data_IF_508940788883
#
_entry.id   IF_508940788883
#
_cell.length_a   1.000
_cell.length_b   1.000
_cell.length_c   1.000
_cell.angle_alpha   90.00
_cell.angle_beta   90.00
_cell.angle_gamma   90.00
#
_symmetry.space_group_name_H-M   'P 1'
#
loop_
_entity.id
_entity.type
_entity.pdbx_description
1 polymer ?
#
# COMPACT_ATOMS: atom_id res chain seq x y z
N UNK A 1 13.92 -47.25 -16.18
CA UNK A 1 13.48 -46.03 -14.48
C UNK A 1 12.74 -45.20 -14.95
N UNK A 2 11.44 -45.26 -14.21
CA UNK A 2 9.79 -44.57 -14.28
C UNK A 2 9.79 -43.63 -13.42
N UNK A 3 10.41 -42.08 -14.07
CA UNK A 3 10.25 -41.45 -12.46
C UNK A 3 8.27 -41.39 -12.57
N UNK A 4 8.17 -41.81 -11.68
CA UNK A 4 6.66 -41.73 -10.90
C UNK A 4 6.86 -39.91 -10.33
N UNK A 5 5.92 -38.60 -10.94
CA UNK A 5 5.89 -37.50 -10.81
C UNK A 5 4.66 -37.67 -9.75
N UNK A 6 5.23 -36.82 -8.35
CA UNK A 6 4.56 -37.03 -7.29
C UNK A 6 3.15 -36.39 -7.51
N UNK A 7 1.83 -36.88 -7.24
CA UNK A 7 0.99 -36.66 -7.41
C UNK A 7 0.39 -35.03 -6.96
N UNK A 8 0.10 -34.52 -7.18
CA UNK A 8 -0.47 -32.95 -6.64
C UNK A 8 -1.00 -32.91 -5.12
N UNK A 9 0.01 -32.47 -4.36
CA UNK A 9 -0.87 -32.46 -3.08
C UNK A 9 -1.94 -31.74 -3.12
N UNK A 10 -3.33 -32.41 -2.40
CA UNK A 10 -4.57 -31.80 -2.15
C UNK A 10 -4.44 -30.50 -1.55
N UNK A 11 -4.41 -29.55 -2.09
CA UNK A 11 -4.75 -28.19 -1.58
C UNK A 11 -6.13 -28.29 -0.69
N UNK A 12 -5.20 -28.23 0.81
CA UNK A 12 -6.12 -27.79 1.82
C UNK A 12 -7.02 -27.08 1.60
N UNK A 13 -8.83 -27.50 2.06
CA UNK A 13 -9.63 -26.39 1.82
C UNK A 13 -9.35 -24.81 2.54
N UNK A 14 -9.24 -23.84 2.30
CA UNK A 14 -9.33 -22.69 3.20
C UNK A 14 -10.59 -22.33 3.67
N UNK A 15 -10.27 -22.51 5.31
CA UNK A 15 -11.65 -22.06 6.03
C UNK A 15 -11.58 -21.31 7.42
N UNK A 16 -10.46 -20.70 6.89
CA UNK A 16 -10.59 -19.17 7.99
C UNK A 16 -11.27 -18.06 7.48
N UNK A 17 -11.86 -17.43 8.66
CA UNK A 17 -12.85 -16.72 8.74
C UNK A 17 -12.52 -15.39 9.14
N UNK A 18 -13.15 -14.29 9.54
CA UNK A 18 -12.94 -12.87 10.00
C UNK A 18 -11.90 -12.73 11.67
N UNK A 19 -13.14 -13.86 12.72
CA UNK A 19 -12.36 -14.20 13.89
C UNK A 19 -10.74 -14.81 14.04
N UNK A 20 -10.72 -15.63 12.85
CA UNK A 20 -8.75 -15.75 13.06
C UNK A 20 -8.24 -14.93 12.52
N UNK A 21 -8.52 -13.75 11.26
CA UNK A 21 -8.23 -12.70 10.89
C UNK A 21 -7.98 -11.69 12.25
N UNK A 22 -8.81 -11.35 13.17
CA UNK A 22 -8.94 -10.39 14.10
C UNK A 22 -8.06 -11.03 15.48
N UNK A 23 -8.16 -12.20 15.49
CA UNK A 23 -6.97 -12.64 16.49
C UNK A 23 -5.79 -12.84 16.14
N UNK A 24 -5.83 -13.35 15.47
CA UNK A 24 -3.90 -13.50 14.80
C UNK A 24 -3.36 -12.12 14.13
N UNK A 25 -4.38 -10.93 13.40
CA UNK A 25 -3.50 -10.29 12.67
C UNK A 25 -3.70 -8.40 13.73
N UNK A 26 -5.01 -8.56 13.86
CA UNK A 26 -5.81 -7.24 14.26
C UNK A 26 -5.47 -6.66 15.89
N UNK A 27 -5.57 -7.77 16.37
CA UNK A 27 -5.29 -7.68 18.20
C UNK A 27 -4.21 -7.85 18.32
N UNK A 28 -2.95 -8.78 17.63
CA UNK A 28 -1.62 -8.14 17.98
C UNK A 28 -0.67 -7.47 17.38
N UNK A 29 -1.60 -6.92 16.46
CA UNK A 29 -0.71 -5.11 15.69
C UNK A 29 -0.05 -5.62 14.71
N UNK A 30 -0.09 -6.94 14.17
CA UNK A 30 0.20 -7.39 12.91
C UNK A 30 -0.38 -6.16 11.54
N UNK A 31 -1.33 -5.71 11.77
CA UNK A 31 -2.37 -5.08 11.10
C UNK A 31 -1.67 -3.76 10.20
N UNK A 32 -1.33 -3.78 8.54
CA UNK A 32 -0.69 -2.81 8.35
C UNK A 32 -1.68 -1.66 7.62
N UNK A 33 -2.87 -1.77 8.21
CA UNK A 33 -4.13 -1.34 7.46
C UNK A 33 -4.33 -1.25 6.11
N UNK A 34 -3.95 -1.86 4.95
CA UNK A 34 -3.93 -1.93 4.04
C UNK A 34 -5.23 -2.54 2.77
N UNK A 35 -6.40 -2.69 3.75
CA UNK A 35 -7.87 -2.26 3.54
C UNK A 35 -8.11 -3.41 2.85
N UNK A 36 -7.28 -4.50 2.33
CA UNK A 36 -7.21 -5.38 1.43
C UNK A 36 -8.55 -6.28 1.64
N UNK A 37 -8.60 -6.45 3.36
CA UNK A 37 -10.06 -7.39 3.72
C UNK A 37 -11.29 -6.61 3.57
N UNK A 38 -11.08 -5.32 3.27
CA UNK A 38 -11.89 -4.01 3.56
C UNK A 38 -12.90 -4.26 2.01
N UNK A 39 -11.96 -4.30 1.23
CA UNK A 39 -12.27 -4.09 -0.60
C UNK A 39 -12.67 -5.27 -1.02
N UNK A 40 -12.40 -6.40 -0.35
CA UNK A 40 -13.03 -8.17 -0.86
C UNK A 40 -13.81 -8.44 -0.18
N UNK A 41 -14.53 -7.44 0.72
CA UNK A 41 -15.63 -8.18 1.43
C UNK A 41 -16.96 -7.86 0.72
N UNK A 42 -18.03 -8.91 0.28
CA UNK A 42 -18.59 -9.34 -0.39
C UNK A 42 -20.13 -9.08 0.24
N UNK A 43 -20.11 -8.72 1.58
CA UNK A 43 -21.12 -8.34 2.25
C UNK A 43 -20.98 -6.59 3.09
N UNK A 44 -19.83 -5.63 2.54
CA UNK A 44 -19.80 -4.65 3.04
C UNK A 44 -19.91 -4.36 4.58
N UNK A 45 -19.51 -5.46 5.74
CA UNK A 45 -20.01 -5.36 6.83
C UNK A 45 -18.30 -5.40 7.28
N UNK A 46 -17.22 -4.74 6.69
CA UNK A 46 -16.10 -4.62 7.43
C UNK A 46 -15.56 -3.12 6.96
N UNK A 47 -15.71 -1.89 8.00
CA UNK A 47 -15.39 -1.36 8.03
C UNK A 47 -13.87 -0.34 7.61
N UNK A 48 -13.45 0.62 7.65
CA UNK A 48 -12.51 1.25 7.56
C UNK A 48 -12.18 2.28 8.53
N UNK A 49 -10.94 2.70 9.54
CA UNK A 49 -10.85 4.05 10.35
C UNK A 49 -9.85 4.71 9.85
N UNK A 50 -10.50 5.97 9.59
CA UNK A 50 -9.57 7.15 8.76
C UNK A 50 -9.09 8.09 9.51
N UNK A 51 -10.33 8.55 10.73
CA UNK A 51 -10.17 9.68 11.64
C UNK A 51 -9.29 9.99 12.08
N UNK A 52 -8.85 9.00 13.07
CA UNK A 52 -7.84 8.81 14.21
C UNK A 52 -6.76 9.10 14.12
N UNK A 53 -6.39 8.55 12.02
CA UNK A 53 -4.96 7.71 12.47
C UNK A 53 -4.86 6.64 12.57
N UNK A 54 -5.90 5.98 12.74
CA UNK A 54 -5.83 4.72 13.45
C UNK A 54 -5.57 3.56 12.07
N UNK A 55 -6.12 3.87 11.04
CA UNK A 55 -6.24 2.97 10.13
C UNK A 55 -6.15 1.47 10.09
N UNK A 56 -7.45 0.74 10.36
CA UNK A 56 -7.16 -0.37 10.78
C UNK A 56 -8.89 -1.09 10.31
N UNK A 57 -9.23 -2.32 9.82
CA UNK A 57 -10.13 -2.24 9.48
C UNK A 57 -11.18 -2.89 10.51
N UNK A 58 -12.64 -2.54 11.18
CA UNK A 58 -13.25 -3.45 11.79
C UNK A 58 -14.38 -3.83 11.55
N UNK A 59 -15.20 -4.33 12.30
CA UNK A 59 -16.69 -4.97 11.90
C UNK A 59 -17.65 -4.30 12.46
N UNK A 60 -18.47 -4.16 11.43
CA UNK A 60 -19.71 -3.28 11.25
C UNK A 60 -20.63 -3.18 12.52
N UNK A 61 -21.03 -4.69 12.57
CA UNK A 61 -21.98 -5.16 13.46
C UNK A 61 -21.56 -5.51 14.88
N UNK A 62 -21.27 -4.39 15.34
CA UNK A 62 -20.48 -4.22 16.53
C UNK A 62 -21.33 -4.94 17.87
N UNK A 63 -22.89 -5.16 17.66
CA UNK A 63 -23.86 -5.68 18.47
C UNK A 63 -23.29 -7.82 18.53
N UNK A 64 -22.86 -8.10 17.59
CA UNK A 64 -22.10 -9.35 17.63
C UNK A 64 -20.47 -9.41 18.18
N UNK A 65 -20.23 -8.40 18.75
CA UNK A 65 -18.62 -8.31 19.05
C UNK A 65 -17.67 -8.23 18.50
N UNK A 66 -16.49 -7.13 17.90
CA UNK A 66 -15.51 -7.27 17.44
C UNK A 66 -15.13 -8.12 16.83
N UNK A 67 -14.63 -9.57 16.96
CA UNK A 67 -14.09 -10.59 16.79
C UNK A 67 -15.26 -11.54 15.62
N UNK A 68 -16.63 -11.36 16.01
CA UNK A 68 -17.54 -12.28 15.10
C UNK A 68 -18.05 -11.40 13.63
N UNK A 69 -17.97 -12.50 12.98
CA UNK A 69 -18.83 -12.13 11.70
C UNK A 69 -19.79 -13.27 11.26
N UNK A 70 -21.17 -13.16 11.48
CA UNK A 70 -22.05 -13.71 10.62
C UNK A 70 -22.25 -14.39 9.37
N UNK A 71 -21.64 -13.77 8.15
CA UNK A 71 -21.40 -14.39 7.21
C UNK A 71 -19.49 -15.26 7.44
N UNK A 72 -18.88 -15.16 8.38
CA UNK A 72 -18.15 -16.13 9.04
C UNK A 72 -18.61 -17.34 9.30
N UNK A 73 -19.43 -17.33 10.11
CA UNK A 73 -20.08 -18.35 10.74
C UNK A 73 -20.90 -19.46 9.53
N UNK A 74 -21.52 -18.83 8.65
CA UNK A 74 -22.12 -19.57 7.24
C UNK A 74 -21.18 -19.70 6.23
N UNK A 75 -19.70 -19.82 6.51
CA UNK A 75 -18.42 -20.35 5.56
C UNK A 75 -17.58 -19.08 4.89
N UNK A 76 -18.20 -17.84 4.90
CA UNK A 76 -17.41 -17.00 3.97
C UNK A 76 -15.68 -16.74 5.22
N UNK A 77 -14.85 -16.86 3.50
CA UNK A 77 -13.41 -16.61 4.05
C UNK A 77 -12.80 -15.52 3.23
N UNK A 78 -13.72 -14.28 2.66
CA UNK A 78 -13.13 -13.60 1.77
C UNK A 78 -11.86 -12.97 2.13
N UNK A 79 -12.00 -12.10 3.55
CA UNK A 79 -11.74 -11.01 4.28
C UNK A 79 -10.21 -11.77 4.37
N UNK A 80 -10.16 -12.74 4.99
CA UNK A 80 -8.69 -13.43 5.33
C UNK A 80 -7.70 -14.06 3.75
N UNK A 81 -8.26 -14.29 2.59
CA UNK A 81 -7.64 -14.08 1.47
C UNK A 81 -6.98 -13.11 0.84
N UNK A 82 -7.10 -12.20 1.22
CA UNK A 82 -7.08 -10.84 0.61
C UNK A 82 -5.74 -10.46 1.83
N UNK A 83 -5.50 -10.90 3.17
CA UNK A 83 -4.98 -10.14 3.84
C UNK A 83 -3.18 -11.03 4.02
N UNK A 84 -2.11 -10.44 3.77
CA UNK A 84 -1.03 -10.16 3.54
C UNK A 84 -0.24 -10.50 5.08
N UNK A 85 -0.77 -10.10 6.07
CA UNK A 85 -0.12 -10.49 6.97
C UNK A 85 -1.17 -11.82 7.67
N UNK A 86 -1.70 -12.49 7.19
CA UNK A 86 -2.05 -13.35 7.53
C UNK A 86 -1.82 -14.70 6.95
N UNK A 87 -0.92 -15.79 7.82
CA UNK A 87 -0.64 -16.68 7.56
C UNK A 87 0.72 -16.83 6.47
N UNK A 88 1.71 -17.65 6.29
CA UNK A 88 2.75 -17.64 5.16
C UNK A 88 1.55 -17.51 4.14
N UNK A 89 2.30 -17.03 3.08
CA UNK A 89 1.97 -17.19 1.73
C UNK A 89 3.27 -16.52 0.60
N UNK A 90 4.38 -15.97 0.95
CA UNK A 90 4.99 -15.88 0.21
C UNK A 90 5.62 -16.72 -0.49
N UNK A 91 6.21 -17.90 -0.19
CA UNK A 91 6.57 -19.08 -0.99
C UNK A 91 5.37 -19.61 -2.23
N UNK A 92 4.72 -19.49 -1.95
CA UNK A 92 3.44 -19.90 -2.95
C UNK A 92 3.47 -18.85 -3.93
N UNK A 93 3.23 -17.11 -2.97
CA UNK A 93 3.47 -16.09 -4.46
C UNK A 93 4.95 -16.13 -5.37
N UNK A 94 5.73 -16.35 -4.72
CA UNK A 94 7.61 -16.66 -5.48
C UNK A 94 7.39 -17.65 -6.36
N UNK A 95 6.76 -19.02 -6.01
CA UNK A 95 6.89 -19.48 -7.11
C UNK A 95 5.64 -19.65 -7.97
N UNK A 96 4.65 -18.38 -7.79
CA UNK A 96 3.68 -17.85 -9.24
C UNK A 96 4.14 -17.01 -9.78
N UNK A 97 4.84 -16.24 -9.57
CA UNK A 97 5.38 -15.07 -9.71
C UNK A 97 6.71 -15.38 -10.52
N UNK A 98 7.65 -15.79 -10.06
CA UNK A 98 9.16 -15.83 -10.27
C UNK A 98 9.27 -17.58 -11.10
N UNK A 99 8.40 -18.56 -10.77
CA UNK A 99 8.57 -19.79 -10.47
C UNK A 99 9.63 -20.60 -10.06
N UNK A 100 10.04 -19.68 -9.37
CA UNK A 100 11.30 -20.55 -7.92
C UNK A 100 10.56 -19.50 -6.80
N UNK A 101 10.79 -19.94 -5.50
CA UNK A 101 11.16 -19.56 -4.11
C UNK A 101 12.47 -18.95 -4.14
N UNK A 102 12.40 -17.57 -3.74
CA UNK A 102 13.35 -16.74 -2.95
C UNK A 102 14.84 -17.88 -2.00
N UNK A 103 16.13 -17.37 -1.90
CA UNK A 103 16.89 -17.65 -1.55
C UNK A 103 17.29 -17.38 -0.66
N UNK A 104 17.63 -17.63 1.02
CA UNK A 104 17.58 -16.89 1.83
C UNK A 104 18.72 -15.43 1.69
N UNK A 105 19.45 -15.00 1.22
CA UNK A 105 20.11 -14.34 0.71
C UNK A 105 19.36 -13.18 0.04
N UNK A 106 18.34 -13.41 -0.72
CA UNK A 106 17.41 -12.11 -1.46
C UNK A 106 16.46 -11.76 -0.37
N UNK A 107 17.12 -11.05 0.25
CA UNK A 107 15.94 -10.20 1.25
C UNK A 107 15.48 -9.34 0.68
N UNK A 108 15.69 -8.71 -0.31
CA UNK A 108 14.50 -7.40 -0.88
C UNK A 108 13.69 -8.42 -1.37
N UNK A 109 13.69 -9.62 -1.57
CA UNK A 109 12.88 -10.54 -2.80
C UNK A 109 13.14 -10.96 -3.94
N UNK A 110 12.64 -11.11 -5.06
CA UNK A 110 12.92 -11.65 -6.41
C UNK A 110 13.10 -10.93 -7.19
N UNK A 111 14.52 -10.21 -7.78
CA UNK A 111 13.95 -9.14 -9.17
C UNK A 111 14.47 -9.69 -10.07
N UNK A 112 14.44 -9.13 -11.40
CA UNK A 112 14.98 -9.25 -12.60
C UNK A 112 15.79 -8.46 -13.19
N UNK A 113 15.52 -7.23 -12.78
CA UNK A 113 16.54 -6.28 -13.28
C UNK A 113 16.44 -4.75 -12.26
N UNK A 114 17.60 -4.08 -11.88
CA UNK A 114 17.45 -3.47 -11.41
C UNK A 114 18.16 -1.74 -12.29
N UNK A 115 17.25 -1.03 -12.62
CA UNK A 115 17.53 0.40 -12.99
C UNK A 115 17.34 1.24 -12.51
N UNK A 116 18.33 2.35 -12.51
CA UNK A 116 18.38 3.76 -12.08
C UNK A 116 17.68 4.77 -13.54
N UNK A 117 16.27 5.11 -13.11
CA UNK A 117 15.83 6.02 -14.40
C UNK A 117 15.22 6.77 -13.85
N UNK A 118 15.02 7.85 -14.53
CA UNK A 118 13.86 9.04 -14.44
C UNK A 118 12.75 9.05 -15.60
N UNK A 119 11.51 10.00 -15.23
CA UNK A 119 10.82 10.26 -16.28
C UNK A 119 11.54 11.15 -17.26
N UNK A 120 11.80 10.87 -18.78
CA UNK A 120 11.86 11.62 -19.88
C UNK A 120 11.24 13.31 -19.89
N UNK A 121 9.78 13.00 -19.57
CA UNK A 121 9.33 14.59 -19.81
C UNK A 121 9.28 15.22 -18.24
N UNK A 122 9.82 16.39 -18.41
CA UNK A 122 10.67 17.35 -17.85
C UNK A 122 9.20 17.93 -16.88
N UNK A 123 8.28 17.84 -17.03
CA UNK A 123 7.49 18.34 -16.27
C UNK A 123 7.00 17.37 -15.36
N UNK A 124 6.60 15.58 -15.71
CA UNK A 124 6.58 14.74 -14.71
C UNK A 124 7.20 14.44 -13.79
N UNK A 125 8.77 14.70 -14.33
CA UNK A 125 9.73 14.66 -13.30
C UNK A 125 9.78 16.07 -12.66
N UNK A 126 9.40 17.36 -12.73
CA UNK A 126 9.24 18.35 -11.48
C UNK A 126 8.70 18.11 -10.69
N UNK A 127 7.27 17.65 -10.84
CA UNK A 127 5.75 17.24 -9.97
C UNK A 127 6.10 15.73 -9.37
N UNK A 128 7.35 14.98 -9.57
CA UNK A 128 7.61 13.85 -8.91
C UNK A 128 8.00 14.40 -7.83
N UNK A 129 8.25 13.42 -6.46
CA UNK A 129 8.45 13.46 -5.35
C UNK A 129 10.64 13.69 -5.79
N UNK A 130 11.23 12.63 -6.73
CA UNK A 130 12.04 12.19 -7.14
C UNK A 130 12.03 12.17 -8.42
N UNK A 131 12.35 11.12 -9.11
CA UNK A 131 12.56 10.78 -10.69
C UNK A 131 10.84 11.13 -11.46
N UNK A 132 9.82 11.00 -10.83
CA UNK A 132 9.12 11.22 -11.57
C UNK A 132 8.32 9.83 -12.32
N UNK A 133 8.93 8.74 -11.69
CA UNK A 133 9.12 7.57 -12.77
C UNK A 133 7.48 6.90 -12.52
N UNK A 134 6.90 6.79 -11.22
CA UNK A 134 5.72 6.56 -10.67
C UNK A 134 4.84 7.04 -11.87
N UNK A 135 4.52 8.31 -12.03
CA UNK A 135 3.20 9.12 -12.77
C UNK A 135 3.86 9.03 -14.44
N UNK A 136 4.85 8.76 -14.33
CA UNK A 136 5.50 8.40 -16.04
C UNK A 136 5.04 7.29 -16.29
N UNK A 137 5.29 5.82 -15.69
CA UNK A 137 4.56 4.79 -15.87
C UNK A 137 3.19 4.69 -15.75
N UNK A 138 2.51 5.09 -15.02
CA UNK A 138 1.24 5.19 -15.01
C UNK A 138 0.61 5.71 -16.66
N UNK A 139 0.65 7.08 -16.79
CA UNK A 139 0.60 8.15 -18.21
C UNK A 139 0.97 7.25 -19.31
N UNK A 140 1.77 6.34 -19.35
CA UNK A 140 2.38 5.26 -20.12
C UNK A 140 1.39 4.09 -20.39
N UNK A 141 1.30 3.46 -19.35
CA UNK A 141 -0.29 2.51 -19.22
C UNK A 141 -1.15 3.10 -19.84
N UNK A 142 -1.63 4.27 -19.64
CA UNK A 142 -2.80 4.86 -19.35
C UNK A 142 -2.69 4.79 -21.34
N UNK A 143 -2.43 5.77 -22.00
CA UNK A 143 -1.71 6.44 -23.03
C UNK A 143 -1.36 4.94 -24.45
N UNK A 144 -1.16 3.91 -23.46
CA UNK A 144 -1.21 2.58 -24.19
C UNK A 144 -2.26 1.71 -23.85
N UNK A 145 -3.36 2.00 -23.46
CA UNK A 145 -4.76 1.29 -23.25
C UNK A 145 -4.33 -0.47 -22.13
N UNK A 146 -3.41 0.05 -21.77
CA UNK A 146 -2.68 -0.78 -20.82
C UNK A 146 -4.18 -1.01 -19.19
N UNK A 147 -4.73 -0.23 -18.79
CA UNK A 147 -4.91 0.15 -18.12
C UNK A 147 -6.01 1.43 -18.35
N UNK A 148 -6.88 1.40 -17.27
CA UNK A 148 -8.30 2.00 -17.53
C UNK A 148 -7.96 3.71 -16.49
N UNK A 149 -7.65 3.14 -15.59
CA UNK A 149 -7.16 4.23 -14.47
C UNK A 149 -6.08 3.79 -13.51
N UNK A 150 -5.69 4.22 -12.23
CA UNK A 150 -4.77 3.70 -11.12
C UNK A 150 -5.54 4.28 -9.87
N UNK A 151 -5.39 3.48 -9.00
CA UNK A 151 -5.27 3.67 -7.70
C UNK A 151 -4.48 4.18 -6.88
N UNK A 152 -4.48 5.30 -6.39
CA UNK A 152 -3.29 6.09 -6.10
C UNK A 152 -3.95 6.88 -4.49
N UNK A 153 -2.66 8.01 -4.10
CA UNK A 153 -2.58 8.76 -2.93
C UNK A 153 -3.18 10.11 -3.52
N UNK A 154 -4.41 10.66 -3.11
CA UNK A 154 -4.42 11.89 -3.30
C UNK A 154 -4.42 12.78 -1.73
N UNK A 155 -4.64 13.95 -1.75
CA UNK A 155 -4.84 14.57 -0.53
C UNK A 155 -6.05 15.52 -0.44
N UNK A 156 -6.59 15.76 1.11
CA UNK A 156 -8.09 16.25 1.21
C UNK A 156 -7.81 17.50 1.32
N UNK A 157 -9.12 18.15 0.14
CA UNK A 157 -9.05 19.48 0.03
C UNK A 157 -8.97 20.52 0.93
N UNK A 158 -8.97 20.55 1.91
CA UNK A 158 -8.91 20.87 3.24
C UNK A 158 -7.63 21.14 4.14
N UNK A 159 -7.17 20.12 4.19
CA UNK A 159 -5.87 19.52 4.55
C UNK A 159 -5.29 18.88 3.51
N UNK A 160 -4.13 19.40 3.42
CA UNK A 160 -2.76 19.43 1.78
C UNK A 160 -1.98 18.26 2.77
N UNK A 161 -1.98 17.39 4.09
CA UNK A 161 -0.93 16.18 4.35
C UNK A 161 -1.94 15.43 5.01
N UNK A 162 -3.30 15.69 4.58
CA UNK A 162 -4.05 13.80 4.78
C UNK A 162 -4.31 13.46 3.76
N UNK A 163 -3.85 12.32 3.51
CA UNK A 163 -3.60 11.33 2.30
C UNK A 163 -5.13 10.98 2.23
N UNK A 164 -5.69 10.55 1.11
CA UNK A 164 -6.98 9.93 0.43
C UNK A 164 -6.38 9.04 -0.41
N UNK A 165 -7.88 7.86 -0.33
CA UNK A 165 -7.37 6.92 -1.47
C UNK A 165 -8.52 7.67 -2.53
N UNK A 166 -7.91 7.89 -3.85
CA UNK A 166 -8.17 8.08 -5.01
C UNK A 166 -8.12 7.24 -6.10
N UNK A 167 -9.22 7.18 -7.35
CA UNK A 167 -8.89 6.86 -8.51
C UNK A 167 -8.18 8.05 -9.77
N UNK A 168 -7.49 7.62 -10.20
CA UNK A 168 -7.13 8.58 -11.61
C UNK A 168 -7.19 7.95 -13.20
N UNK A 169 -7.84 8.81 -13.76
CA UNK A 169 -7.85 8.61 -15.00
C UNK A 169 -7.21 8.92 -16.41
N UNK A 170 -6.73 10.58 -16.00
CA UNK A 170 -6.31 11.31 -17.04
C UNK A 170 -4.97 11.66 -16.21
N UNK A 171 -4.06 12.21 -17.81
CA UNK A 171 -2.83 12.45 -17.20
C UNK A 171 -2.96 13.85 -16.21
N UNK A 172 -3.62 14.33 -16.44
CA UNK A 172 -4.10 15.70 -15.31
C UNK A 172 -4.20 15.55 -13.91
N UNK A 173 -5.03 14.38 -13.53
CA UNK A 173 -4.65 13.62 -12.51
C UNK A 173 -4.20 12.95 -11.69
N UNK A 174 -3.26 12.19 -12.63
CA UNK A 174 -2.15 11.59 -12.39
C UNK A 174 -1.09 12.26 -11.74
N UNK A 175 -0.74 13.65 -12.55
CA UNK A 175 0.16 14.89 -12.23
C UNK A 175 -0.25 15.25 -10.66
N UNK A 176 -1.92 15.69 -10.29
CA UNK A 176 -2.36 16.36 -9.50
C UNK A 176 -1.78 15.45 -7.74
N UNK A 177 -1.73 14.05 -7.90
CA UNK A 177 -1.50 13.12 -7.23
C UNK A 177 0.33 12.57 -7.20
N UNK A 178 0.74 13.80 -7.74
CA UNK A 178 2.20 13.35 -7.86
C UNK A 178 3.07 13.38 -6.45
N UNK A 179 3.83 13.18 -6.03
CA UNK A 179 5.02 13.63 -4.42
C UNK A 179 4.58 12.28 -3.91
N UNK A 180 4.99 12.03 -2.58
CA UNK A 180 5.19 11.26 -1.51
C UNK A 180 4.35 11.92 -0.54
N UNK A 181 3.71 10.94 0.08
CA UNK A 181 2.61 11.12 1.52
C UNK A 181 3.45 10.32 2.81
N UNK A 182 3.76 11.26 3.82
CA UNK A 182 4.48 10.52 4.86
C UNK A 182 3.18 10.07 5.94
N UNK A 183 2.04 10.30 6.07
CA UNK A 183 0.70 9.37 7.14
C UNK A 183 0.23 8.59 5.36
N UNK A 184 -0.25 7.90 6.15
CA UNK A 184 -0.74 6.90 5.79
C UNK A 184 -2.15 6.79 4.89
N UNK A 185 -2.27 6.05 3.55
CA UNK A 185 -3.03 6.00 3.10
C UNK A 185 -3.39 4.78 2.03
N UNK A 186 -4.92 3.75 2.52
CA UNK A 186 -5.06 2.60 2.14
C UNK A 186 -5.51 2.77 0.57
N UNK A 187 -4.64 3.24 -0.45
CA UNK A 187 -5.35 3.13 -1.60
C UNK A 187 -5.95 2.12 -2.62
N UNK A 188 -6.30 1.00 -1.70
CA UNK A 188 -6.90 0.12 -2.65
C UNK A 188 -8.48 0.45 -2.15
N UNK A 189 -8.81 1.14 -1.13
CA UNK A 189 -10.18 1.92 -0.49
C UNK A 189 -10.78 2.22 -1.98
N UNK A 190 -9.98 3.43 -2.97
CA UNK A 190 -10.89 3.61 -3.96
C UNK A 190 -11.15 2.67 -5.31
N UNK A 191 -11.22 1.66 -5.11
CA UNK A 191 -11.85 0.56 -5.75
C UNK A 191 -12.98 0.61 -6.30
N UNK A 192 -14.27 0.46 -4.83
CA UNK A 192 -15.48 0.57 -5.06
C UNK A 192 -15.83 1.82 -6.07
N UNK A 193 -15.47 2.94 -5.87
CA UNK A 193 -15.60 4.20 -6.69
C UNK A 193 -15.26 4.03 -8.20
N UNK A 194 -13.95 3.29 -8.64
CA UNK A 194 -13.34 3.12 -9.81
C UNK A 194 -14.04 2.20 -10.43
N UNK A 195 -14.55 1.36 -10.01
CA UNK A 195 -15.72 0.35 -10.13
C UNK A 195 -16.71 0.59 -10.45
N UNK A 196 -17.88 1.45 -9.78
CA UNK A 196 -18.29 2.22 -10.02
C UNK A 196 -18.51 3.43 -10.76
N UNK A 197 -17.06 4.04 -11.51
CA UNK A 197 -17.32 5.01 -12.84
C UNK A 197 -16.73 3.98 -13.90
N UNK A 198 -17.02 2.57 -13.80
CA UNK A 198 -16.74 1.52 -15.14
C UNK A 198 -15.03 1.07 -15.39
N UNK A 199 -14.21 1.60 -14.83
CA UNK A 199 -12.74 1.15 -14.91
C UNK A 199 -12.49 -0.10 -13.99
N UNK A 200 -12.31 -1.90 -14.89
CA UNK A 200 -11.81 -2.59 -14.72
C UNK A 200 -10.60 -3.06 -15.00
N UNK A 201 -9.64 -2.60 -15.47
CA UNK A 201 -8.41 -2.82 -15.48
C UNK A 201 -7.15 -1.50 -14.82
N UNK A 202 -6.68 -2.01 -13.94
CA UNK A 202 -6.69 -0.92 -12.79
C UNK A 202 -4.73 -1.05 -12.44
N UNK A 203 -4.32 0.04 -12.40
CA UNK A 203 -3.04 -0.20 -11.51
C UNK A 203 -3.20 0.29 -9.56
N UNK A 204 -2.43 -0.45 -9.10
CA UNK A 204 -2.39 -0.24 -7.90
C UNK A 204 -1.22 0.26 -7.86
N UNK A 205 -1.01 1.48 -7.18
CA UNK A 205 0.13 2.26 -6.52
C UNK A 205 -0.12 1.88 -4.89
N UNK A 206 1.20 1.21 -4.09
CA UNK A 206 1.39 1.14 -2.95
C UNK A 206 2.49 0.80 -2.49
N UNK A 207 2.42 0.70 -1.03
CA UNK A 207 3.46 0.15 -0.38
C UNK A 207 3.35 -0.89 -0.05
N UNK A 208 4.43 -2.12 0.17
CA UNK A 208 4.26 -3.57 -0.14
C UNK A 208 3.20 -4.25 0.32
N UNK A 209 2.82 -3.56 1.54
CA UNK A 209 2.22 -4.33 2.29
C UNK A 209 0.37 -4.12 1.85
N UNK A 210 0.16 -3.10 0.61
CA UNK A 210 -1.04 -2.74 -0.30
C UNK A 210 -1.25 -3.62 -1.42
N UNK A 211 0.70 -3.24 -2.24
CA UNK A 211 0.62 -4.48 -3.54
C UNK A 211 1.04 -5.88 -3.56
N UNK A 212 1.35 -6.06 -1.79
CA UNK A 212 1.18 -7.87 -1.60
C UNK A 212 0.07 -8.53 -1.35
N UNK A 213 -1.31 -7.53 -1.02
CA UNK A 213 -2.57 -8.19 -1.81
C UNK A 213 -3.21 -8.39 -2.25
N UNK A 214 -3.13 -8.42 -3.84
CA UNK A 214 -3.84 -8.80 -5.28
C UNK A 214 -3.04 -10.24 -5.18
N UNK A 215 -1.48 -10.38 -5.41
CA UNK A 215 -1.18 -11.88 -5.41
C UNK A 215 -1.36 -12.70 -4.21
N UNK A 216 -1.53 -12.31 -2.76
CA UNK A 216 -2.19 -13.23 -1.38
C UNK A 216 -3.47 -13.39 -2.54
N UNK A 217 -4.80 -12.62 -2.68
CA UNK A 217 -5.94 -12.66 -3.18
C UNK A 217 -5.73 -13.84 -4.59
N UNK A 218 -4.46 -13.91 -5.31
CA UNK A 218 -4.38 -14.69 -6.48
C UNK A 218 -4.21 -16.18 -5.71
N UNK A 219 -3.34 -16.22 -4.80
CA UNK A 219 -2.73 -17.56 -4.41
C UNK A 219 -4.07 -18.54 -3.76
N UNK A 220 -4.42 -17.51 -2.87
CA UNK A 220 -6.04 -17.86 -2.00
C UNK A 220 -7.37 -18.17 -2.41
N UNK A 221 -7.04 -17.60 -4.13
CA UNK A 221 -8.70 -17.96 -4.71
C UNK A 221 -9.72 -17.26 -4.72
N UNK A 222 -9.31 -15.69 -4.71
CA UNK A 222 -10.37 -14.75 -4.48
C UNK A 222 -10.23 -13.75 -5.41
N UNK A 223 -10.22 -14.68 -6.76
CA UNK A 223 -9.51 -14.11 -7.99
C UNK A 223 -10.69 -13.07 -8.69
N UNK A 224 -12.38 -12.94 -8.19
CA UNK A 224 -13.29 -12.04 -8.58
C UNK A 224 -12.61 -10.62 -8.22
N UNK A 225 -11.64 -10.30 -7.02
CA UNK A 225 -11.67 -9.18 -6.76
C UNK A 225 -10.31 -8.61 -6.89
N UNK A 226 -9.59 -9.68 -6.94
CA UNK A 226 -8.01 -9.17 -7.40
C UNK A 226 -7.88 -8.86 -9.42
N UNK A 227 -8.69 -9.30 -9.75
CA UNK A 227 -8.82 -9.66 -11.15
C UNK A 227 -9.22 -8.14 -12.26
N UNK A 228 -9.19 -6.88 -11.28
CA UNK A 228 -9.18 -5.55 -11.85
C UNK A 228 -7.70 -4.91 -11.55
N UNK A 229 -7.04 -5.40 -10.65
CA UNK A 229 -5.28 -4.93 -10.24
C UNK A 229 -5.00 -5.70 -11.77
N UNK A 230 -4.27 -5.47 -12.77
CA UNK A 230 -3.35 -5.68 -13.95
C UNK A 230 -2.05 -5.39 -13.89
N UNK A 231 -1.59 -4.18 -12.74
CA UNK A 231 -0.48 -3.75 -12.77
C UNK A 231 -0.18 -3.16 -11.30
N UNK A 232 0.91 -3.58 -10.82
CA UNK A 232 0.84 -2.88 -9.24
C UNK A 232 2.77 -2.33 -9.28
N UNK A 233 2.60 -1.25 -8.95
CA UNK A 233 3.75 -0.34 -8.72
C UNK A 233 3.66 -0.41 -7.47
N UNK A 234 4.95 -0.86 -7.04
CA UNK A 234 5.56 -0.60 -5.12
C UNK A 234 6.50 -0.03 -4.80
N UNK A 235 6.30 0.94 -3.70
CA UNK A 235 6.90 2.01 -3.21
C UNK A 235 7.71 1.33 -2.05
N UNK A 236 9.13 1.27 -2.68
CA UNK A 236 10.22 1.26 -1.09
C UNK A 236 9.41 2.13 0.28
N UNK A 237 9.22 1.70 1.26
CA UNK A 237 8.56 1.64 2.60
C UNK A 237 9.50 1.34 3.66
N UNK A 238 10.19 1.92 4.36
CA UNK A 238 10.91 1.52 5.29
C UNK A 238 9.66 1.54 6.76
N UNK A 239 8.79 2.90 6.95
CA UNK A 239 7.51 3.02 7.58
C UNK A 239 6.75 4.03 7.10
N UNK A 240 5.68 4.06 8.10
CA UNK A 240 4.92 5.14 8.32
C UNK A 240 4.40 6.03 9.19
N UNK A 241 4.46 7.20 9.65
CA UNK A 241 3.89 8.01 10.54
C UNK A 241 2.44 7.77 10.99
N UNK A 242 2.15 8.23 12.26
CA UNK A 242 0.68 8.16 12.44
C UNK A 242 0.81 9.56 12.45
N UNK A 243 -0.66 10.21 12.25
CA UNK A 243 -0.91 11.22 12.07
C UNK A 243 -0.82 12.66 12.94
N UNK A 244 -0.78 11.82 14.47
CA UNK A 244 -0.68 12.52 15.60
C UNK A 244 1.22 13.11 15.75
N UNK A 245 2.20 12.76 14.58
CA UNK A 245 3.26 13.66 14.21
C UNK A 245 3.04 14.88 14.14
N UNK A 246 1.78 15.52 12.96
CA UNK A 246 2.24 16.29 13.32
C UNK A 246 1.65 17.20 14.33
N UNK A 247 0.79 17.26 15.63
CA UNK A 247 0.28 17.96 16.12
C UNK A 247 1.52 17.83 16.93
N UNK A 248 2.01 16.78 17.89
CA UNK A 248 2.82 16.08 19.34
C UNK A 248 3.97 16.84 18.84
N UNK A 249 4.60 15.79 17.88
CA UNK A 249 6.08 16.22 17.45
C UNK A 249 6.27 18.06 16.42
N UNK A 250 5.84 17.70 15.48
CA UNK A 250 6.09 19.42 14.61
C UNK A 250 5.65 20.24 15.43
N UNK A 251 4.24 20.63 15.99
CA UNK A 251 3.38 21.62 16.18
C UNK A 251 4.06 21.90 17.71
N UNK A 252 3.48 20.94 18.22
CA UNK A 252 3.71 20.95 20.02
C UNK A 252 5.38 21.29 20.28
N UNK A 253 6.47 20.58 19.56
CA UNK A 253 8.05 20.37 20.36
C UNK A 253 8.54 21.75 19.43
N UNK A 254 8.25 21.88 17.58
CA UNK A 254 9.26 22.40 16.81
C UNK A 254 8.16 23.49 16.30
N UNK A 255 7.03 24.08 16.87
CA UNK A 255 6.09 25.32 16.53
C UNK A 255 6.04 25.64 15.00
N UNK A 256 6.20 24.47 14.16
CA UNK A 256 5.63 24.07 12.87
C UNK A 256 4.04 23.41 12.49
N UNK A 257 3.49 24.32 12.49
CA UNK A 257 1.81 23.82 11.90
C UNK A 257 2.21 23.32 10.51
N UNK A 258 1.11 22.12 11.03
CA UNK A 258 0.54 21.46 9.31
C UNK A 258 0.35 22.24 8.49
N UNK A 259 -0.51 23.25 8.26
CA UNK A 259 -0.92 24.19 7.53
C UNK A 259 0.03 25.11 7.32
N UNK A 260 1.06 25.64 7.44
CA UNK A 260 2.05 26.40 7.20
C UNK A 260 2.92 25.41 6.39
N UNK A 261 3.04 24.12 5.90
CA UNK A 261 3.88 22.99 5.73
C UNK A 261 3.60 23.79 3.98
N UNK A 262 4.93 23.71 3.32
CA UNK A 262 4.21 23.88 1.59
C UNK A 262 4.90 22.14 1.28
N UNK A 263 6.07 21.68 1.96
CA UNK A 263 6.66 20.31 1.13
C UNK A 263 7.09 19.25 2.38
N UNK A 264 7.57 18.35 2.46
CA UNK A 264 8.00 17.11 3.10
C UNK A 264 8.63 16.78 2.42
N UNK A 265 9.89 16.25 2.84
CA UNK A 265 11.09 14.82 2.16
C UNK A 265 11.41 13.99 3.39
N UNK A 266 11.70 12.88 2.86
CA UNK A 266 12.58 12.01 4.27
C UNK A 266 14.26 11.51 3.24
N UNK A 267 15.20 12.45 3.35
CA UNK A 267 16.54 11.77 3.22
C UNK A 267 17.84 12.14 4.48
N UNK A 268 17.34 10.82 4.91
CA UNK A 268 18.23 11.30 6.17
C UNK A 268 17.74 11.58 7.24
N UNK A 269 17.12 12.32 7.02
CA UNK A 269 16.05 13.48 8.05
C UNK A 269 14.89 13.78 7.54
N UNK A 270 14.24 14.07 8.08
CA UNK A 270 12.58 14.38 7.97
C UNK A 270 13.34 16.13 7.52
N UNK A 271 12.99 16.17 6.03
CA UNK A 271 12.66 17.64 5.76
C UNK A 271 11.22 18.48 5.18
N UNK A 272 11.17 19.70 5.85
CA UNK A 272 10.34 20.37 5.92
C UNK A 272 10.68 21.68 5.64
N UNK A 273 10.17 22.15 4.41
CA UNK A 273 9.97 23.45 4.05
C UNK A 273 8.38 24.26 4.09
N UNK A 274 8.69 25.63 4.83
CA UNK A 274 7.16 26.06 5.18
C UNK A 274 6.93 27.27 3.78
N UNK A 275 5.87 28.06 4.02
CA UNK A 275 5.09 28.87 2.79
C UNK A 275 5.85 29.99 3.11
N UNK A 276 6.27 30.16 4.11
CA UNK A 276 7.09 31.67 4.71
C UNK A 276 8.69 31.33 3.73
N UNK A 277 8.92 30.13 3.58
CA UNK A 277 10.49 29.83 2.68
C UNK A 277 11.31 29.78 3.49
N UNK A 278 10.88 28.88 5.14
CA UNK A 278 11.81 28.63 6.12
C UNK A 278 12.05 26.99 5.56
N UNK A 279 13.32 26.60 6.44
CA UNK A 279 13.37 25.22 5.63
C UNK A 279 14.07 24.84 7.27
N UNK A 280 13.25 23.09 7.72
CA UNK A 280 13.50 22.19 8.70
C UNK A 280 14.24 21.10 8.62
N UNK A 281 15.12 20.81 9.81
CA UNK A 281 15.64 19.26 9.43
C UNK A 281 14.95 18.61 11.02
N UNK A 282 14.57 17.59 11.01
CA UNK A 282 14.07 17.00 12.21
C UNK A 282 15.25 15.62 12.13
N UNK A 283 15.56 14.55 12.98
CA UNK A 283 16.06 13.61 13.17
C UNK A 283 15.16 12.58 13.61
N UNK A 284 15.29 11.92 12.02
CA UNK A 284 14.17 10.71 12.43
C UNK A 284 14.27 9.74 13.30
N UNK A 285 15.50 9.87 14.21
CA UNK A 285 15.25 9.06 15.33
C UNK A 285 14.09 9.77 16.41
N UNK A 286 14.16 10.57 16.49
CA UNK A 286 12.92 11.62 17.03
C UNK A 286 11.37 11.31 16.42
N UNK A 287 11.29 10.93 14.98
CA UNK A 287 10.27 10.36 14.59
C UNK A 287 9.46 9.15 15.15
N UNK A 288 10.62 8.52 15.38
CA UNK A 288 10.28 6.56 15.62
C UNK A 288 8.98 6.72 16.43
N UNK A 289 8.78 7.69 17.07
CA UNK A 289 7.55 7.16 18.97
C UNK A 289 6.58 7.01 18.10
N UNK A 290 6.45 7.61 16.46
CA UNK A 290 5.04 7.80 15.68
C UNK A 290 4.90 6.89 14.66
N UNK A 291 6.01 6.05 14.78
CA UNK A 291 5.69 4.55 13.87
C UNK A 291 4.55 3.94 14.02
N UNK A 292 3.66 3.95 12.92
CA UNK A 292 2.67 2.73 13.07
C UNK A 292 3.05 1.51 13.79
N UNK A 293 1.69 1.25 14.61
CA UNK A 293 2.60 -0.55 14.88
C UNK A 293 2.36 -1.62 14.18
N UNK A 294 1.76 -1.25 13.23
CA UNK A 294 2.02 -2.76 12.20
C UNK A 294 3.03 -2.10 11.26
N UNK A 295 4.03 -1.06 11.19
CA UNK A 295 4.99 -0.82 10.25
C UNK A 295 6.01 -1.41 11.59
N UNK A 296 6.03 -1.43 12.67
CA UNK A 296 7.57 -2.11 13.34
C UNK A 296 7.74 -3.48 13.18
N UNK A 297 6.42 -4.29 12.61
CA UNK A 297 6.54 -5.60 11.88
C UNK A 297 6.65 -6.04 10.53
N UNK A 298 6.59 -5.24 9.96
CA UNK A 298 6.44 -5.36 8.64
C UNK A 298 8.26 -5.26 7.75
N UNK A 299 8.11 -6.81 7.16
CA UNK A 299 9.01 -7.13 6.62
C UNK A 299 9.49 -6.68 5.27
N UNK A 300 7.95 -6.10 4.71
CA UNK A 300 8.35 -5.80 3.29
C UNK A 300 9.01 -4.86 3.15
N UNK A 301 10.25 -4.21 2.67
CA UNK A 301 10.84 -2.68 2.45
C UNK A 301 10.98 -2.28 0.77
N UNK A 302 10.99 -3.81 0.37
CA UNK A 302 11.12 -3.55 -1.49
C UNK A 302 10.06 -3.52 -2.24
N UNK A 303 9.06 -4.07 -1.54
CA UNK A 303 7.52 -4.49 -2.54
C UNK A 303 7.89 -5.42 -3.25
N UNK A 304 8.21 -6.56 -2.40
CA UNK A 304 9.15 -7.48 -3.11
C UNK A 304 7.93 -8.54 -4.19
N UNK A 305 6.60 -8.39 -3.88
CA UNK A 305 5.24 -8.88 -4.95
C UNK A 305 4.59 -8.15 -5.95
N UNK A 306 5.38 -6.85 -6.30
CA UNK A 306 5.04 -5.80 -7.30
C UNK A 306 5.49 -5.97 -8.25
N UNK A 307 4.97 -5.81 -9.55
CA UNK A 307 5.34 -5.57 -10.95
C UNK A 307 6.61 -4.72 -11.17
N UNK A 308 6.44 -3.83 -10.49
CA UNK A 308 8.09 -3.04 -10.39
C UNK A 308 7.57 -2.39 -8.84
N UNK A 309 8.83 -2.23 -8.71
CA UNK A 309 8.99 -1.23 -7.31
C UNK A 309 9.72 0.18 -7.70
N UNK A 310 9.60 0.95 -6.92
CA UNK A 310 10.29 1.69 -6.94
C UNK A 310 10.64 2.69 -5.67
N UNK A 311 12.04 3.12 -5.54
CA UNK A 311 12.32 4.29 -4.65
C UNK A 311 13.16 5.55 -5.32
N UNK A 312 13.25 6.41 -3.86
CA UNK A 312 14.05 7.62 -4.33
C UNK A 312 15.60 7.26 -3.43
N UNK A 313 16.32 7.48 -4.19
CA UNK A 313 17.81 7.28 -4.32
C UNK A 313 19.01 8.61 -3.96
N UNK A 314 19.61 8.58 -2.40
CA UNK A 314 20.56 9.43 -2.13
C UNK A 314 19.96 10.95 -1.79
N UNK A 315 21.04 11.83 -1.80
CA UNK A 315 20.57 13.65 -1.20
C UNK A 315 20.74 13.93 -2.49
N UNK A 316 21.00 13.79 -3.15
CA UNK A 316 21.42 14.58 -4.76
C UNK A 316 20.01 14.07 -5.70
N UNK A 317 19.23 15.49 -6.12
CA UNK A 317 18.41 15.01 -7.10
C UNK A 317 18.94 15.56 -8.52
N UNK A 318 19.79 15.50 -8.99
CA UNK A 318 20.48 15.85 -9.89
C UNK A 318 20.57 14.62 -10.87
N UNK A 319 20.01 14.29 -11.52
CA UNK A 319 19.41 12.91 -12.65
C UNK A 319 19.29 13.13 -13.48
#
# INVERSE_FOLDING_TARGET
>A
MSTTEPAPATRERWTAQWKELYAEVITTGLCTGCAGCVVTCPHDVIGYEHEEGKYIPFHLEEELGLDNCIHGEKGCTTCTRACPRFRAWEPAADMHLFGRVREPDEMAGIWRQLLLTRASDEMVHRMGQDGGLVSAMLIWLRDHDYIDAALVSGVEADDAWKAKPVFVSTKDEILATAGSRYTYCANPLALPEARAAGHDRLALVGMGCQTSSPPVMWDRKAGKVSRPFLFNIGLLCSKTFDDAIFTELFEAKYGLKKAEMLKMNIKGVFQIWMHDGSYHEIDLKECHGWTRTGCLRCPDFAAEHSDVATGGIGKDNDW
#
